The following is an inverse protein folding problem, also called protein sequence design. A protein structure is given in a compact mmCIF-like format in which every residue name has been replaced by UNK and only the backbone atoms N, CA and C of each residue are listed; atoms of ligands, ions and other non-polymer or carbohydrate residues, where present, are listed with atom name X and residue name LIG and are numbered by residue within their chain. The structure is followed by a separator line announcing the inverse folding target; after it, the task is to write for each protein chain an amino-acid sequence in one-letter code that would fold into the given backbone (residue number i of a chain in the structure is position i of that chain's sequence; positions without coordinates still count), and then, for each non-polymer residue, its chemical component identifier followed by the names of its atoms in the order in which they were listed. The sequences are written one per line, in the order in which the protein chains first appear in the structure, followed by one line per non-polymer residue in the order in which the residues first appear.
data_IF_939343558494
#
_entry.id   IF_939343558494
#
_cell.length_a   1.000
_cell.length_b   1.000
_cell.length_c   1.000
_cell.angle_alpha   90.00
_cell.angle_beta   90.00
_cell.angle_gamma   90.00
#
_symmetry.space_group_name_H-M   'P 1'
#
loop_
_entity.id
_entity.type
_entity.pdbx_description
1 polymer ?
#
# COMPACT_ATOMS: atom_id res chain seq x y z
N UNK A 1 10.83 -15.77 0.80
CA UNK A 1 10.40 -14.19 1.04
C UNK A 1 10.87 -13.39 -0.03
N UNK A 2 11.99 -13.41 -0.93
CA UNK A 2 12.22 -12.06 -1.88
C UNK A 2 11.49 -12.28 -3.03
N UNK A 3 10.88 -13.51 -3.65
CA UNK A 3 10.39 -13.80 -4.73
C UNK A 3 8.87 -11.94 -4.49
N UNK A 4 8.05 -12.56 -3.45
CA UNK A 4 6.47 -11.76 -3.03
C UNK A 4 7.28 -9.97 -3.21
N UNK A 5 7.92 -9.92 -2.95
CA UNK A 5 8.76 -8.50 -2.45
C UNK A 5 9.15 -7.64 -3.96
N UNK A 6 9.88 -8.80 -4.44
CA UNK A 6 10.48 -8.54 -6.29
C UNK A 6 9.12 -8.47 -7.06
N UNK A 7 8.34 -9.13 -7.04
CA UNK A 7 7.25 -8.88 -7.43
C UNK A 7 6.36 -7.29 -6.87
N UNK A 8 6.15 -7.23 -5.86
CA UNK A 8 5.73 -6.13 -5.01
C UNK A 8 6.37 -4.78 -6.07
N UNK A 9 7.69 -4.81 -5.91
CA UNK A 9 8.71 -3.92 -6.06
C UNK A 9 8.66 -3.54 -7.88
N UNK A 10 8.68 -4.79 -8.38
CA UNK A 10 8.06 -4.19 -10.09
C UNK A 10 6.91 -4.25 -10.50
N UNK A 11 5.51 -4.51 -9.53
CA UNK A 11 3.86 -4.20 -9.77
C UNK A 11 4.24 -2.35 -9.55
N UNK A 12 4.98 -1.97 -8.21
CA UNK A 12 4.81 -0.19 -7.78
C UNK A 12 5.30 0.35 -9.52
N UNK A 13 6.55 0.08 -9.57
CA UNK A 13 7.42 0.25 -10.64
C UNK A 13 6.50 0.54 -12.04
N UNK A 14 5.83 -0.51 -12.58
CA UNK A 14 4.75 -0.41 -13.85
C UNK A 14 3.60 0.20 -13.25
N UNK A 15 3.21 0.39 -12.63
CA UNK A 15 1.84 1.74 -11.80
C UNK A 15 2.53 3.16 -12.17
N UNK A 16 3.55 3.45 -11.66
CA UNK A 16 4.19 4.89 -11.49
C UNK A 16 4.09 4.93 -12.85
N UNK A 17 5.03 3.87 -13.87
CA UNK A 17 5.59 4.36 -15.40
C UNK A 17 4.17 4.20 -16.43
N UNK A 18 3.69 3.84 -15.69
CA UNK A 18 2.18 3.93 -16.61
C UNK A 18 1.76 5.54 -16.43
N UNK A 19 2.22 6.35 -15.20
CA UNK A 19 1.57 7.62 -14.74
C UNK A 19 0.55 7.86 -14.10
N UNK A 20 -0.17 6.77 -13.25
CA UNK A 20 -0.63 6.86 -12.25
C UNK A 20 -0.01 7.06 -10.69
N UNK A 21 -1.10 8.35 -10.43
CA UNK A 21 -0.42 9.06 -9.57
C UNK A 21 -0.47 8.25 -7.89
N UNK A 22 0.16 8.24 -7.12
CA UNK A 22 0.52 7.00 -5.90
C UNK A 22 -0.84 7.05 -5.55
N UNK A 23 -0.98 8.59 -4.99
CA UNK A 23 -2.45 9.07 -4.36
C UNK A 23 -3.36 7.95 -4.74
N UNK A 24 -3.94 7.66 -6.23
CA UNK A 24 -4.87 7.03 -6.81
C UNK A 24 -4.89 5.78 -6.32
N UNK A 25 -3.75 4.97 -6.27
CA UNK A 25 -3.43 4.01 -6.11
C UNK A 25 -4.14 3.37 -4.12
N UNK A 26 -3.41 4.23 -3.67
CA UNK A 26 -3.53 4.38 -2.11
C UNK A 26 -5.39 4.26 -1.84
N UNK A 27 -5.82 5.38 -2.11
CA UNK A 27 -7.20 5.69 -2.19
C UNK A 27 -8.22 4.61 -2.84
N UNK A 28 -7.92 3.47 -3.97
CA UNK A 28 -8.74 2.25 -4.26
C UNK A 28 -7.85 1.16 -3.75
N UNK A 29 -6.54 0.77 -2.45
CA UNK A 29 -6.38 0.15 -1.84
C UNK A 29 -6.90 0.19 -0.64
N UNK A 30 -7.48 1.55 -0.09
CA UNK A 30 -7.86 1.79 1.04
C UNK A 30 -9.68 1.02 0.76
N UNK A 31 -9.97 1.60 0.10
CA UNK A 31 -11.70 0.84 -0.33
C UNK A 31 -11.59 -0.36 -0.54
N UNK A 32 -10.48 -1.19 -1.12
CA UNK A 32 -11.01 -2.53 -1.54
C UNK A 32 -10.43 -3.48 0.28
N UNK A 33 -9.93 -2.57 0.94
CA UNK A 33 -9.93 -3.32 2.40
C UNK A 33 -10.47 -3.36 3.28
N UNK A 34 -11.03 -2.39 2.65
CA UNK A 34 -12.43 -1.80 3.87
C UNK A 34 -13.45 -3.33 3.70
N UNK A 35 -13.66 -3.12 2.14
CA UNK A 35 -14.52 -4.79 1.78
C UNK A 35 -14.29 -5.56 2.01
N UNK A 36 -13.19 -6.19 2.85
CA UNK A 36 -12.44 -7.65 2.81
C UNK A 36 -12.98 -7.99 4.09
N UNK A 37 -13.62 -8.80 3.72
CA UNK A 37 -14.27 -9.99 5.04
C UNK A 37 -13.19 -10.66 6.16
N UNK A 38 -12.10 -10.81 4.95
CA UNK A 38 -10.74 -12.12 5.78
C UNK A 38 -10.14 -11.37 6.45
N UNK A 39 -9.77 -9.93 6.50
CA UNK A 39 -9.03 -9.17 7.62
C UNK A 39 -10.04 -8.74 8.47
N UNK A 40 -9.34 -8.76 9.82
CA UNK A 40 -9.80 -8.28 11.31
C UNK A 40 -9.80 -7.26 11.70
N UNK A 41 -10.54 -6.51 12.25
CA UNK A 41 -10.81 -5.20 12.80
C UNK A 41 -9.41 -4.54 13.36
N UNK A 42 -8.18 -5.47 14.13
CA UNK A 42 -6.59 -5.13 14.07
C UNK A 42 -5.69 -4.79 12.57
N UNK A 43 -6.16 -5.86 11.69
CA UNK A 43 -5.36 -5.71 10.72
C UNK A 43 -6.08 -4.63 9.83
N UNK A 44 -6.68 -4.19 9.44
CA UNK A 44 -7.49 -3.08 9.08
C UNK A 44 -6.88 -1.92 9.57
N UNK A 45 -7.28 -1.71 10.93
CA UNK A 45 -6.79 -0.44 12.01
C UNK A 45 -5.47 -0.09 11.18
N UNK A 46 -4.25 -1.56 11.59
CA UNK A 46 -3.07 -1.05 11.21
C UNK A 46 -2.78 -0.82 9.94
N UNK A 47 -3.27 -1.08 8.83
CA UNK A 47 -3.35 -0.54 7.83
C UNK A 47 -3.95 0.15 7.25
N UNK A 48 -5.20 1.20 7.75
CA UNK A 48 -5.63 2.81 7.76
C UNK A 48 -4.47 3.40 8.37
N UNK A 49 -4.04 3.03 8.99
CA UNK A 49 -3.10 4.15 10.15
C UNK A 49 -2.15 4.34 9.11
N UNK A 50 -1.64 3.02 8.27
CA UNK A 50 -0.37 2.88 7.65
C UNK A 50 -0.44 4.08 6.74
N UNK A 51 -1.34 3.88 5.48
CA UNK A 51 -2.55 4.63 4.95
C UNK A 51 -2.37 6.41 4.97
N UNK A 52 -2.97 6.68 5.83
CA UNK A 52 -2.82 7.52 6.47
C UNK A 52 -1.84 8.94 6.82
N UNK A 53 -0.78 7.93 6.96
CA UNK A 53 1.06 8.34 6.90
C UNK A 53 1.23 8.42 5.57
N UNK A 54 1.23 7.74 4.81
CA UNK A 54 2.18 7.66 3.71
C UNK A 54 1.18 8.86 2.65
N UNK A 55 -0.23 8.99 3.03
CA UNK A 55 -1.12 10.34 2.32
C UNK A 55 -0.34 11.54 2.72
N UNK A 56 -0.17 12.00 4.33
CA UNK A 56 0.30 12.80 4.91
C UNK A 56 1.75 13.04 3.76
N UNK A 57 2.60 11.92 3.56
CA UNK A 57 4.19 12.17 2.90
C UNK A 57 3.70 12.50 1.72
N UNK A 58 3.02 11.92 1.26
CA UNK A 58 2.87 12.24 -0.72
C UNK A 58 2.34 14.04 -0.70
N UNK A 59 1.37 14.43 0.34
CA UNK A 59 1.16 15.45 0.21
C UNK A 59 1.98 16.59 0.61
N UNK A 60 3.20 16.30 1.47
CA UNK A 60 4.75 16.81 1.79
C UNK A 60 5.80 17.14 0.50
N UNK A 61 5.29 16.20 -0.77
CA UNK A 61 5.96 15.69 -1.71
C UNK A 61 7.06 15.16 -1.81
N UNK A 62 6.98 13.87 -0.98
CA UNK A 62 7.80 12.68 -0.72
C UNK A 62 7.92 12.09 -1.92
N UNK A 63 8.90 11.27 -2.01
CA UNK A 63 8.89 10.14 -3.02
C UNK A 63 7.47 9.08 -3.49
N UNK A 64 7.42 8.82 -4.40
CA UNK A 64 6.02 8.23 -4.59
C UNK A 64 6.19 6.59 -4.42
N UNK A 65 7.26 6.07 -4.91
CA UNK A 65 7.90 4.90 -4.73
C UNK A 65 8.36 4.36 -3.86
N UNK A 66 8.60 5.17 -2.90
CA UNK A 66 9.10 4.57 -1.63
C UNK A 66 7.98 5.28 -0.73
N UNK A 67 6.93 6.02 -0.57
CA UNK A 67 5.84 5.58 0.33
C UNK A 67 4.92 4.62 -0.36
N UNK A 68 4.95 4.13 -1.31
CA UNK A 68 3.77 3.23 -2.37
C UNK A 68 4.56 2.08 -1.48
N UNK A 69 6.00 1.62 -2.22
CA UNK A 69 6.45 0.34 -0.95
C UNK A 69 6.39 -0.26 0.13
N UNK A 70 6.13 1.13 1.34
CA UNK A 70 6.21 0.89 2.50
C UNK A 70 4.90 0.84 2.95
N UNK A 71 3.73 1.49 1.94
CA UNK A 71 2.64 0.72 2.27
C UNK A 71 2.10 -0.42 2.10
N UNK A 72 2.28 -1.29 1.12
CA UNK A 72 2.19 -2.30 -0.05
C UNK A 72 2.87 -3.34 1.22
N UNK A 73 4.22 -3.00 1.58
CA UNK A 73 4.91 -4.05 2.33
C UNK A 73 4.09 -4.44 3.54
N UNK A 74 3.44 -2.92 4.22
CA UNK A 74 2.51 -3.06 5.90
C UNK A 74 1.23 -3.75 4.91
N UNK A 75 0.70 -4.01 4.21
CA UNK A 75 -0.65 -4.83 3.68
C UNK A 75 0.02 -6.20 3.70
N UNK A 76 1.25 -6.46 2.58
CA UNK A 76 1.45 -7.65 2.84
C UNK A 76 1.85 -8.60 3.96
N UNK A 77 2.48 -7.54 4.66
CA UNK A 77 2.87 -8.45 6.23
C UNK A 77 1.44 -8.53 6.89
N UNK A 78 0.83 -8.09 7.16
CA UNK A 78 -0.94 -7.75 7.43
C UNK A 78 -1.45 -8.97 6.99
N UNK A 79 -1.57 -9.28 5.71
CA UNK A 79 -2.35 -10.14 5.07
C UNK A 79 -1.71 -11.60 5.38
N UNK A 80 -0.36 -11.83 5.21
CA UNK A 80 0.57 -12.98 5.53
C UNK A 80 0.50 -13.64 6.89
N UNK A 81 0.34 -12.49 7.64
CA UNK A 81 -0.02 -13.29 9.17
C UNK A 81 -1.55 -13.78 9.78
N UNK A 82 -2.21 -14.16 8.54
CA UNK A 82 -3.39 -14.61 8.70
C UNK A 82 -3.35 -16.28 8.91
#
# INVERSE_FOLDING_TARGET
HSSSYEKLATTVKNVLLEGYAAHQLLLQLHDYILGQMALGNEQKGIIFEKAAIVDGCLLDGADEYLQLMDFLCTVMHQLCRS
#
